data_IF_754854823296
#
_entry.id   IF_754854823296
#
_cell.length_a   1.000
_cell.length_b   1.000
_cell.length_c   1.000
_cell.angle_alpha   90.00
_cell.angle_beta   90.00
_cell.angle_gamma   90.00
#
_symmetry.space_group_name_H-M   'P 1'
#
loop_
_entity.id
_entity.type
_entity.pdbx_description
1 polymer ?
#
# COMPACT_ATOMS: atom_id res chain seq x y z
N UNK A 1 -2.71 -7.08 9.68
CA UNK A 1 -3.35 -5.63 9.07
C UNK A 1 -4.82 -5.84 8.34
N UNK A 2 -4.90 -6.92 7.58
CA UNK A 2 -6.38 -6.32 7.20
C UNK A 2 -7.33 -6.25 7.94
N UNK A 3 -7.42 -7.29 9.16
CA UNK A 3 -8.95 -7.43 9.91
C UNK A 3 -8.77 -5.78 10.99
N UNK A 4 -7.66 -5.15 11.33
CA UNK A 4 -7.52 -3.93 11.99
C UNK A 4 -8.22 -2.69 10.74
N UNK A 5 -7.78 -2.64 10.05
CA UNK A 5 -7.91 -1.99 8.88
C UNK A 5 -9.90 -2.10 8.16
N UNK A 6 -9.93 -3.28 8.16
CA UNK A 6 -11.33 -3.92 8.04
C UNK A 6 -12.50 -3.10 8.78
N UNK A 7 -11.87 -3.23 10.62
CA UNK A 7 -13.12 -2.81 11.75
C UNK A 7 -12.87 -1.49 11.85
N UNK A 8 -11.12 -0.59 11.37
CA UNK A 8 -11.68 0.83 11.27
C UNK A 8 -12.08 1.63 10.19
N UNK A 9 -12.47 0.95 9.08
CA UNK A 9 -13.13 0.90 7.88
C UNK A 9 -14.61 1.07 8.01
N UNK A 10 -14.94 0.01 9.15
CA UNK A 10 -16.40 -0.27 9.38
C UNK A 10 -16.86 1.00 10.20
N UNK A 11 -15.81 1.86 11.33
CA UNK A 11 -16.30 2.67 12.22
C UNK A 11 -16.22 3.76 11.52
N UNK A 12 -15.87 4.14 10.02
CA UNK A 12 -16.49 5.04 8.81
C UNK A 12 -14.89 5.69 9.03
N UNK A 13 -13.60 5.29 9.53
CA UNK A 13 -12.19 5.75 9.31
C UNK A 13 -11.85 5.62 7.71
N UNK A 14 -11.01 6.06 7.15
CA UNK A 14 -10.60 6.04 5.57
C UNK A 14 -9.35 5.71 5.69
N UNK A 15 -9.29 4.19 5.16
CA UNK A 15 -7.42 3.19 5.63
C UNK A 15 -7.06 3.35 4.01
N UNK A 16 -5.81 3.63 3.49
CA UNK A 16 -5.48 2.90 2.90
C UNK A 16 -3.84 1.71 3.25
N UNK A 17 -3.89 0.68 2.87
CA UNK A 17 -2.60 -0.44 2.82
C UNK A 17 -1.84 -0.21 2.04
N UNK A 18 -0.92 0.33 2.23
CA UNK A 18 0.14 0.46 1.22
C UNK A 18 0.92 -0.93 1.07
N UNK A 19 1.23 -1.48 -0.07
CA UNK A 19 1.99 -3.60 0.04
C UNK A 19 2.54 -2.85 -1.23
N UNK A 20 3.72 -3.58 -1.65
CA UNK A 20 4.79 -3.75 -2.84
C UNK A 20 3.58 -4.47 -3.87
N UNK A 21 3.81 -4.41 -5.03
CA UNK A 21 2.91 -5.03 -6.43
C UNK A 21 3.99 -6.09 -6.35
N UNK A 22 2.62 -7.38 -6.17
CA UNK A 22 3.69 -8.84 -6.90
C UNK A 22 3.52 -9.06 -8.03
N UNK A 23 2.37 -8.35 -9.11
CA UNK A 23 1.83 -8.51 -10.50
C UNK A 23 1.29 -7.26 -11.27
N UNK A 24 1.46 -7.13 -12.41
CA UNK A 24 1.35 -6.40 -13.51
C UNK A 24 -0.04 -5.89 -13.20
N UNK A 25 -0.54 -6.89 -12.68
CA UNK A 25 -2.48 -6.96 -13.53
C UNK A 25 -3.44 -6.80 -12.46
N UNK A 26 -2.39 -6.48 -10.67
CA UNK A 26 -3.31 -6.57 -10.20
C UNK A 26 -4.02 -4.70 -9.63
N UNK A 27 -3.39 -3.81 -10.61
CA UNK A 27 -3.88 -2.68 -10.70
C UNK A 27 -3.23 -1.65 -9.44
N UNK A 28 -2.97 -0.46 -10.15
CA UNK A 28 -2.54 0.36 -8.47
C UNK A 28 -3.15 0.64 -7.50
N UNK A 29 -4.43 0.66 -7.23
CA UNK A 29 -5.29 0.80 -6.14
C UNK A 29 -6.33 -0.23 -6.68
N UNK A 30 -6.56 -1.08 -5.24
CA UNK A 30 -7.80 -1.96 -5.14
C UNK A 30 -8.47 -1.49 -3.89
N UNK A 31 -10.14 -1.16 -4.28
CA UNK A 31 -10.96 -1.13 -3.50
C UNK A 31 -11.72 -2.37 -2.96
N UNK A 32 -10.98 -2.62 -1.26
CA UNK A 32 -11.74 -3.83 -1.16
C UNK A 32 -12.78 -3.48 -0.03
N UNK A 33 -13.43 -2.33 -0.01
CA UNK A 33 -14.81 -1.89 0.30
C UNK A 33 -14.87 -0.57 0.97
N UNK A 34 -16.13 0.15 1.47
CA UNK A 34 -16.08 1.56 1.45
C UNK A 34 -15.32 1.59 2.76
N UNK A 35 -14.79 3.01 2.29
CA UNK A 35 -12.94 3.72 3.34
C UNK A 35 -12.04 2.44 3.44
N UNK A 36 -11.59 1.37 2.52
CA UNK A 36 -10.64 0.80 2.75
C UNK A 36 -10.51 0.60 1.16
N UNK A 37 -9.24 0.70 0.83
CA UNK A 37 -8.67 0.70 0.00
C UNK A 37 -6.93 -0.15 -0.31
N UNK A 38 -6.30 -0.82 -0.78
CA UNK A 38 -4.90 -1.28 -1.35
C UNK A 38 -4.32 -0.59 -2.20
N UNK A 39 -3.14 -0.51 -2.26
CA UNK A 39 -2.24 1.10 -2.69
C UNK A 39 -1.28 -0.12 -2.74
N UNK A 40 -0.80 -0.67 -4.41
CA UNK A 40 0.33 -1.64 -4.61
C UNK A 40 1.21 -0.31 -5.38
N UNK A 41 2.43 -0.26 -4.86
CA UNK A 41 3.18 0.32 -5.04
C UNK A 41 4.25 -0.38 -5.75
N UNK A 42 4.71 0.01 -7.40
CA UNK A 42 5.97 -0.64 -7.98
C UNK A 42 7.21 -0.39 -6.94
N UNK A 43 7.74 -1.00 -6.35
CA UNK A 43 9.46 -1.31 -6.17
C UNK A 43 10.13 -2.71 -6.67
N UNK A 44 10.85 -2.43 -7.42
CA UNK A 44 11.67 -3.48 -7.93
C UNK A 44 10.95 -4.28 -8.71
N UNK A 45 11.72 -5.46 -9.32
CA UNK A 45 10.87 -6.73 -10.01
C UNK A 45 9.60 -7.36 -9.15
N UNK A 46 8.71 -7.51 -9.99
CA UNK A 46 6.99 -8.16 -9.40
C UNK A 46 7.25 -9.24 -8.84
N UNK A 47 8.59 -10.26 -9.24
CA UNK A 47 8.94 -11.81 -8.99
C UNK A 47 10.33 -11.52 -9.06
N UNK A 48 10.66 -13.00 -8.54
CA UNK A 48 12.61 -13.59 -8.27
C UNK A 48 13.03 -12.39 -7.37
N UNK A 49 12.16 -12.20 -5.74
CA UNK A 49 12.81 -11.44 -4.83
C UNK A 49 12.94 -13.10 -3.79
N UNK A 50 13.84 -13.42 -3.08
CA UNK A 50 13.54 -14.02 -1.95
C UNK A 50 13.29 -12.82 -0.65
N UNK A 51 12.65 -13.98 0.58
CA UNK A 51 12.40 -12.52 1.22
C UNK A 51 13.63 -11.78 1.81
N UNK A 52 14.88 -12.77 2.11
CA UNK A 52 15.86 -11.82 2.23
C UNK A 52 16.24 -10.70 1.50
N UNK A 53 15.86 -10.69 0.40
CA UNK A 53 16.19 -9.51 -0.73
C UNK A 53 15.35 -8.19 -0.67
N UNK A 54 14.03 -8.63 0.11
CA UNK A 54 13.11 -7.56 0.16
C UNK A 54 13.24 -6.47 0.64
N UNK A 55 14.08 -6.30 1.57
CA UNK A 55 14.79 -5.11 2.02
C UNK A 55 15.64 -4.24 1.66
N UNK A 56 16.01 -4.71 0.50
CA UNK A 56 16.55 -3.77 -1.06
C UNK A 56 15.68 -3.03 -1.43
N UNK A 57 14.68 -3.01 -1.27
CA UNK A 57 13.38 -2.31 -2.19
C UNK A 57 12.87 -1.65 -1.45
N UNK A 58 13.42 -1.44 -0.13
CA UNK A 58 12.18 -0.73 1.04
C UNK A 58 12.61 0.84 0.59
N UNK A 59 13.52 1.02 -0.17
CA UNK A 59 13.74 2.76 -0.35
C UNK A 59 12.72 3.43 -1.83
N UNK A 60 12.66 2.28 -2.70
CA UNK A 60 11.83 2.26 -3.91
C UNK A 60 10.67 2.40 -3.45
N UNK A 61 10.10 0.97 -2.49
CA UNK A 61 9.06 1.52 -1.55
C UNK A 61 8.18 2.45 -1.03
N UNK A 62 8.89 2.81 -0.31
CA UNK A 62 8.96 4.38 0.40
C UNK A 62 8.81 5.57 -0.54
N UNK A 63 9.61 6.31 -1.28
CA UNK A 63 9.69 6.89 -2.48
C UNK A 63 8.25 6.25 -3.28
N UNK A 64 8.23 5.69 -3.99
CA UNK A 64 6.79 5.20 -4.36
C UNK A 64 5.35 5.40 -3.40
N UNK A 65 5.51 5.44 -2.46
CA UNK A 65 4.15 5.95 -1.40
C UNK A 65 3.88 7.01 -1.72
N UNK A 66 5.34 7.98 -0.76
CA UNK A 66 5.05 9.44 -1.06
C UNK A 66 4.85 10.16 -2.22
N UNK A 67 5.33 9.12 -3.18
CA UNK A 67 4.74 9.85 -4.51
C UNK A 67 3.25 9.79 -5.06
N UNK A 68 2.46 8.69 -4.78
CA UNK A 68 1.38 8.11 -4.75
C UNK A 68 0.87 9.25 -4.09
N UNK A 69 1.07 9.66 -2.41
CA UNK A 69 0.64 10.38 -1.71
C UNK A 69 0.14 12.05 -2.32
N UNK A 70 1.40 12.33 -3.05
CA UNK A 70 1.53 13.75 -3.40
C UNK A 70 0.50 14.00 -4.54
N UNK A 71 0.76 12.72 -5.38
CA UNK A 71 -0.18 12.80 -6.40
C UNK A 71 -1.61 12.70 -6.63
N UNK A 72 -1.91 12.39 -5.32
CA UNK A 72 -3.48 11.98 -4.98
C UNK A 72 -4.19 13.12 -3.93
N UNK A 73 -3.10 13.94 -3.69
CA UNK A 73 -3.60 15.00 -2.65
C UNK A 73 -3.55 14.65 -1.32
N UNK A 74 -3.19 13.28 -1.10
CA UNK A 74 -3.79 12.54 0.28
C UNK A 74 -2.96 12.98 1.77
N UNK A 75 -3.66 12.98 2.52
CA UNK A 75 -2.93 13.36 3.92
C UNK A 75 -3.39 12.25 5.06
N UNK A 76 -2.38 12.16 6.21
CA UNK A 76 -2.87 10.75 7.18
C UNK A 76 -2.28 11.31 8.32
N UNK A 77 -3.13 11.24 9.17
CA UNK A 77 -3.14 11.28 10.55
C UNK A 77 -2.27 10.36 11.27
N UNK A 78 -2.43 9.05 11.02
CA UNK A 78 -1.59 8.17 11.31
C UNK A 78 -1.11 7.22 10.51
N UNK A 79 -0.15 6.62 10.50
CA UNK A 79 0.79 5.67 9.95
C UNK A 79 0.94 4.34 11.14
N UNK A 80 0.83 3.01 10.36
CA UNK A 80 1.01 1.79 11.31
C UNK A 80 1.30 1.05 10.07
N UNK A 81 2.95 0.22 11.04
CA UNK A 81 3.64 -0.50 10.19
C UNK A 81 3.94 -1.66 11.27
#
# INVERSE_FOLDING_TARGET
>A
VLSIATQLARMGIDVDIFTRATRPSQGEIVDVGPHLRVINIIAGPYEGLSKEELPTQLAAFAGGMVQFIKCNELYYDLVHS
#
